data_IF_158797349959
#
_entry.id   IF_158797349959
#
_cell.length_a   1.000
_cell.length_b   1.000
_cell.length_c   1.000
_cell.angle_alpha   90.00
_cell.angle_beta   90.00
_cell.angle_gamma   90.00
#
_symmetry.space_group_name_H-M   'P 1'
#
loop_
_entity.id
_entity.type
_entity.pdbx_description
1 polymer ?
#
# COMPACT_ATOMS: atom_id res chain seq x y z
N UNK A 1 11.61 -15.37 -22.75
CA UNK A 1 10.03 -15.61 -23.35
C UNK A 1 9.73 -16.96 -23.41
N UNK A 2 8.97 -17.83 -22.22
CA UNK A 2 8.38 -19.08 -22.42
C UNK A 2 7.13 -19.31 -23.03
N UNK A 3 7.10 -19.56 -23.95
CA UNK A 3 5.82 -19.80 -24.94
C UNK A 3 4.52 -20.42 -24.22
N UNK A 4 3.73 -19.46 -23.95
CA UNK A 4 2.41 -19.56 -23.48
C UNK A 4 1.14 -20.99 -24.29
N UNK A 5 2.28 -21.61 -25.35
CA UNK A 5 1.26 -22.18 -26.84
C UNK A 5 1.51 -23.82 -26.18
N UNK A 6 2.76 -23.99 -24.78
CA UNK A 6 2.99 -25.57 -24.43
C UNK A 6 1.37 -26.36 -23.50
N UNK A 7 0.82 -25.25 -23.04
CA UNK A 7 0.14 -25.30 -21.91
C UNK A 7 -1.38 -25.80 -22.65
N UNK A 8 -1.74 -25.58 -23.15
CA UNK A 8 -3.24 -25.40 -24.37
C UNK A 8 -3.39 -27.11 -24.89
N UNK A 9 -1.80 -27.40 -25.20
CA UNK A 9 -2.22 -28.63 -25.82
C UNK A 9 -2.09 -30.14 -24.39
N UNK A 10 -1.46 -29.76 -23.04
CA UNK A 10 -2.05 -30.69 -22.46
C UNK A 10 -3.24 -31.14 -21.80
N UNK A 11 -3.86 -29.70 -22.13
CA UNK A 11 -5.65 -29.66 -21.79
C UNK A 11 -6.25 -30.70 -22.91
N UNK A 12 -6.15 -30.62 -24.04
CA UNK A 12 -6.80 -31.56 -25.21
C UNK A 12 -7.02 -32.67 -24.94
N UNK A 13 -6.58 -33.70 -24.05
CA UNK A 13 -6.33 -35.35 -24.08
C UNK A 13 -6.23 -36.00 -23.18
N UNK A 14 -7.90 -35.17 -22.52
CA UNK A 14 -8.50 -35.85 -21.48
C UNK A 14 -9.89 -36.17 -21.69
N UNK A 15 -10.47 -37.93 -22.05
CA UNK A 15 -11.49 -38.21 -22.10
C UNK A 15 -12.94 -38.06 -22.66
N UNK A 16 -13.26 -38.56 -24.24
CA UNK A 16 -14.65 -38.85 -23.90
C UNK A 16 -15.54 -39.06 -22.86
N UNK A 17 -15.81 -38.15 -21.96
CA UNK A 17 -17.14 -39.43 -21.29
C UNK A 17 -18.23 -37.82 -21.57
N UNK A 18 -19.52 -38.63 -21.48
CA UNK A 18 -20.80 -37.67 -21.92
C UNK A 18 -21.03 -36.78 -21.39
N UNK A 19 -21.94 -36.07 -21.87
CA UNK A 19 -22.37 -34.52 -22.15
C UNK A 19 -23.03 -34.32 -20.58
N UNK A 20 -22.27 -34.08 -19.51
CA UNK A 20 -22.59 -33.64 -18.34
C UNK A 20 -23.54 -32.43 -18.61
N UNK A 21 -25.30 -32.67 -18.77
CA UNK A 21 -25.86 -31.35 -18.67
C UNK A 21 -25.69 -30.35 -17.80
N UNK A 22 -25.31 -29.30 -17.66
CA UNK A 22 -24.96 -28.43 -16.84
C UNK A 22 -26.21 -28.07 -15.66
N UNK A 23 -26.14 -28.57 -14.83
CA UNK A 23 -27.83 -28.22 -14.15
C UNK A 23 -27.64 -26.28 -13.67
N UNK A 24 -28.94 -26.08 -14.07
CA UNK A 24 -28.49 -24.44 -13.68
C UNK A 24 -28.26 -24.15 -12.89
N UNK A 25 -27.22 -23.63 -12.60
CA UNK A 25 -26.58 -22.83 -10.98
C UNK A 25 -27.71 -21.68 -10.68
N UNK A 26 -28.34 -21.91 -9.87
CA UNK A 26 -29.44 -21.18 -9.62
C UNK A 26 -28.56 -20.02 -9.19
N UNK A 27 -29.04 -18.90 -9.75
CA UNK A 27 -28.73 -17.30 -9.55
C UNK A 27 -28.03 -17.45 -8.24
N UNK A 28 -26.54 -17.14 -8.07
CA UNK A 28 -25.95 -16.92 -6.47
C UNK A 28 -26.53 -15.75 -5.77
N UNK A 29 -27.88 -15.61 -4.96
CA UNK A 29 -27.71 -14.35 -4.47
C UNK A 29 -26.70 -13.75 -4.47
N UNK A 30 -26.29 -12.64 -5.10
CA UNK A 30 -24.96 -11.42 -4.94
C UNK A 30 -24.63 -11.36 -3.65
N UNK A 31 -23.74 -12.81 -3.31
CA UNK A 31 -23.11 -12.18 -2.48
C UNK A 31 -22.46 -10.83 -1.70
N UNK A 32 -22.96 -10.40 -0.90
CA UNK A 32 -22.51 -8.81 -0.38
C UNK A 32 -21.13 -8.62 -0.83
N UNK A 33 -20.62 -7.09 -1.92
CA UNK A 33 -19.62 -7.24 -2.16
C UNK A 33 -18.31 -6.96 -0.67
N UNK A 34 -17.17 -7.57 -0.73
CA UNK A 34 -16.48 -7.48 0.49
C UNK A 34 -16.06 -6.17 1.01
N UNK A 35 -16.13 -6.28 2.42
CA UNK A 35 -15.94 -5.41 3.23
C UNK A 35 -14.52 -4.74 3.47
N UNK A 36 -14.46 -3.45 2.96
CA UNK A 36 -12.75 -2.78 3.02
C UNK A 36 -13.22 -1.85 3.67
N UNK A 37 -11.71 -2.52 4.98
CA UNK A 37 -11.21 -1.30 6.03
C UNK A 37 -10.19 0.03 5.09
N UNK A 38 -10.70 1.41 5.51
CA UNK A 38 -10.08 2.42 5.18
C UNK A 38 -9.50 2.98 6.75
N UNK A 39 -7.75 2.77 6.93
CA UNK A 39 -7.18 3.26 8.11
C UNK A 39 -6.68 5.02 7.75
N UNK A 40 -6.83 5.96 8.26
CA UNK A 40 -6.45 7.13 8.20
C UNK A 40 -5.59 7.52 9.35
N UNK A 41 -4.09 7.59 9.33
CA UNK A 41 -3.20 7.81 10.53
C UNK A 41 -3.15 9.49 10.54
N UNK A 42 -3.56 10.06 11.56
CA UNK A 42 -3.28 11.35 11.18
C UNK A 42 -1.81 12.01 12.48
N UNK A 43 -1.28 12.83 12.44
CA UNK A 43 -0.59 13.55 13.16
C UNK A 43 -0.11 15.18 13.08
N UNK A 44 -0.82 16.00 13.46
CA UNK A 44 -0.90 17.41 13.25
C UNK A 44 -0.94 17.60 11.60
N UNK A 45 -2.19 17.11 11.08
CA UNK A 45 -1.86 17.08 9.55
C UNK A 45 -3.77 17.39 9.24
N UNK A 46 -4.31 18.32 10.95
CA UNK A 46 -5.36 18.25 10.40
C UNK A 46 -6.48 19.35 9.28
N UNK A 47 -5.64 19.94 8.70
CA UNK A 47 -6.24 20.61 7.67
C UNK A 47 -6.40 20.27 6.12
N UNK A 48 -5.99 18.70 5.82
CA UNK A 48 -5.87 17.89 4.74
C UNK A 48 -6.78 17.58 5.09
N UNK A 49 -7.45 16.55 6.75
CA UNK A 49 -8.09 15.49 6.96
C UNK A 49 -9.55 15.41 6.06
N UNK A 50 -10.13 16.67 6.06
CA UNK A 50 -11.47 17.23 5.54
C UNK A 50 -11.77 15.99 4.46
N UNK A 51 -10.76 16.66 3.24
CA UNK A 51 -10.55 16.37 1.98
C UNK A 51 -10.28 14.81 1.75
N UNK A 52 -9.35 14.15 2.80
CA UNK A 52 -9.98 12.44 2.79
C UNK A 52 -10.40 12.43 3.09
N UNK A 53 -11.53 12.40 3.94
CA UNK A 53 -12.51 11.66 4.46
C UNK A 53 -13.49 11.89 3.18
N UNK A 54 -13.85 13.22 2.75
CA UNK A 54 -14.71 13.50 1.56
C UNK A 54 -14.61 12.38 0.13
N UNK A 55 -13.20 11.99 0.21
CA UNK A 55 -12.75 11.49 -1.04
C UNK A 55 -13.10 10.23 -0.67
N UNK A 56 -13.50 9.49 0.64
CA UNK A 56 -13.81 8.45 0.89
C UNK A 56 -15.65 8.01 0.76
N UNK A 57 -16.35 9.30 1.38
CA UNK A 57 -17.43 9.05 0.85
C UNK A 57 -17.92 9.18 -0.20
N UNK A 58 -16.99 9.68 -1.21
CA UNK A 58 -17.65 9.69 -2.44
C UNK A 58 -17.58 8.24 -3.76
N UNK A 59 -16.44 7.19 -3.09
CA UNK A 59 -16.27 5.78 -3.45
C UNK A 59 -17.53 4.83 -4.00
N UNK A 60 -17.35 4.44 -5.20
CA UNK A 60 -18.76 3.93 -5.68
C UNK A 60 -18.62 2.34 -5.04
N UNK A 61 -17.65 1.83 -4.76
CA UNK A 61 -17.89 0.92 -3.82
C UNK A 61 -18.43 1.23 -2.11
N UNK A 62 -19.54 0.49 -2.02
CA UNK A 62 -20.09 1.36 -0.82
C UNK A 62 -20.02 0.36 0.03
N UNK A 63 -19.86 -0.32 0.35
CA UNK A 63 -19.23 -1.53 1.49
C UNK A 63 -17.79 -1.50 2.13
N UNK A 64 -17.88 -0.77 3.28
CA UNK A 64 -16.67 0.31 3.69
C UNK A 64 -16.76 0.58 4.91
N UNK A 65 -15.41 0.66 5.92
CA UNK A 65 -15.55 1.48 7.10
C UNK A 65 -14.27 1.81 7.16
N UNK A 66 -14.24 2.90 7.77
CA UNK A 66 -13.22 4.23 8.29
C UNK A 66 -12.75 4.54 9.66
N UNK A 67 -11.28 4.20 9.90
CA UNK A 67 -11.15 4.79 11.08
C UNK A 67 -10.30 5.71 11.09
N UNK A 68 -10.41 7.02 11.28
CA UNK A 68 -9.19 7.87 11.49
C UNK A 68 -8.71 7.76 12.78
N UNK A 69 -7.11 7.72 12.64
CA UNK A 69 -6.58 6.99 14.06
C UNK A 69 -5.70 8.45 14.25
N UNK A 70 -5.61 9.57 15.29
CA UNK A 70 -5.16 10.41 15.80
C UNK A 70 -3.77 10.12 16.61
N UNK A 71 -2.42 9.96 16.12
CA UNK A 71 -1.76 9.53 16.99
C UNK A 71 -1.06 10.48 18.36
N UNK A 72 -2.19 11.00 18.84
CA UNK A 72 -1.65 12.35 19.89
C UNK A 72 -1.29 13.10 19.30
N UNK A 73 -2.06 13.95 18.58
CA UNK A 73 -1.89 15.36 17.78
C UNK A 73 -1.67 16.28 19.30
N UNK A 74 -0.94 17.48 18.90
CA UNK A 74 -1.66 18.73 19.55
C UNK A 74 -3.10 19.04 19.97
N UNK A 75 -3.17 19.62 20.80
CA UNK A 75 -4.60 19.78 21.44
C UNK A 75 -5.45 20.34 20.18
N UNK A 76 -5.18 21.63 19.45
CA UNK A 76 -6.04 22.25 18.40
C UNK A 76 -6.18 21.16 17.12
N UNK A 77 -5.09 20.47 17.24
CA UNK A 77 -5.28 19.87 16.02
C UNK A 77 -6.18 18.32 16.20
N UNK A 78 -5.94 17.64 17.55
CA UNK A 78 -6.76 16.70 17.94
C UNK A 78 -8.50 17.06 18.04
N UNK A 79 -8.60 18.44 18.41
CA UNK A 79 -10.11 19.10 18.59
C UNK A 79 -10.56 19.57 17.21
N UNK A 80 -9.94 19.97 16.25
CA UNK A 80 -10.20 19.89 14.57
C UNK A 80 -10.53 18.77 14.16
N UNK A 81 -9.86 17.55 14.54
CA UNK A 81 -9.93 16.28 14.04
C UNK A 81 -11.46 15.86 14.04
N UNK A 82 -11.47 15.74 15.67
CA UNK A 82 -12.76 15.60 16.19
C UNK A 82 -13.86 16.48 15.88
N UNK A 83 -13.76 17.78 16.07
CA UNK A 83 -14.95 18.44 14.78
C UNK A 83 -14.90 17.99 13.58
N UNK A 84 -14.26 17.60 12.80
CA UNK A 84 -14.53 17.57 11.22
C UNK A 84 -14.69 15.98 11.10
N UNK A 85 -14.39 14.83 12.23
CA UNK A 85 -14.91 13.75 11.78
C UNK A 85 -16.61 13.48 12.68
N UNK A 86 -16.76 14.51 13.14
CA UNK A 86 -17.85 14.51 14.10
C UNK A 86 -18.95 15.24 13.18
N UNK A 87 -18.53 16.21 12.03
CA UNK A 87 -19.55 16.51 11.26
C UNK A 87 -20.10 15.42 9.70
N UNK A 88 -19.47 14.91 9.66
CA UNK A 88 -20.00 14.06 8.39
C UNK A 88 -21.39 13.02 9.22
N UNK A 89 -21.32 13.11 9.84
CA UNK A 89 -22.92 12.29 10.55
C UNK A 89 -22.96 10.94 9.80
N UNK A 90 -21.60 9.87 9.36
CA UNK A 90 -22.04 8.63 9.02
C UNK A 90 -21.26 7.75 9.64
N UNK A 91 -22.20 6.73 10.12
CA UNK A 91 -22.15 6.22 11.15
C UNK A 91 -20.58 4.99 10.78
N UNK A 92 -20.10 4.36 9.56
CA UNK A 92 -19.07 4.05 9.52
C UNK A 92 -17.92 4.42 9.79
N UNK A 93 -17.81 5.79 9.61
CA UNK A 93 -16.57 6.53 10.37
C UNK A 93 -16.52 6.86 11.47
N UNK A 94 -15.59 6.44 12.01
CA UNK A 94 -15.20 6.85 13.71
C UNK A 94 -13.77 7.23 13.71
N UNK A 95 -13.47 7.88 14.93
CA UNK A 95 -12.42 8.48 15.76
C UNK A 95 -11.89 7.66 16.66
N UNK A 96 -10.66 7.45 16.48
CA UNK A 96 -9.52 6.90 17.58
C UNK A 96 -8.75 8.11 17.85
N UNK A 97 -8.44 8.51 18.81
CA UNK A 97 -7.16 9.12 19.76
C UNK A 97 -6.75 8.12 20.78
N UNK A 98 -5.27 8.35 20.42
CA UNK A 98 -4.37 7.71 21.07
C UNK A 98 -3.54 8.64 22.20
N UNK A 99 -3.14 8.11 23.50
CA UNK A 99 -2.83 8.54 24.66
C UNK A 99 -1.27 8.72 24.57
N UNK A 100 -0.65 8.69 23.10
CA UNK A 100 0.41 9.09 23.17
C UNK A 100 1.06 8.72 21.62
N UNK A 101 1.70 9.34 21.01
CA UNK A 101 2.39 9.32 19.58
C UNK A 101 3.60 7.97 19.70
N UNK A 102 2.71 7.29 18.84
CA UNK A 102 3.30 5.40 18.65
C UNK A 102 4.01 5.64 16.87
N UNK A 103 4.05 6.63 16.33
CA UNK A 103 4.03 6.93 14.89
C UNK A 103 2.92 5.96 13.91
N UNK A 104 3.23 6.45 12.75
CA UNK A 104 2.12 5.86 11.57
C UNK A 104 2.23 4.27 11.56
N UNK A 105 3.18 3.88 11.84
CA UNK A 105 2.83 2.03 11.59
C UNK A 105 1.95 1.54 12.84
N UNK A 106 2.74 2.05 14.26
CA UNK A 106 1.76 1.39 15.22
C UNK A 106 0.24 2.38 15.31
N UNK A 107 0.01 3.05 14.93
CA UNK A 107 -1.17 3.98 14.60
C UNK A 107 -2.10 3.13 13.73
N UNK A 108 -1.33 2.68 12.30
CA UNK A 108 -2.31 2.22 11.57
C UNK A 108 -2.80 1.06 12.35
N UNK A 109 -1.97 0.14 13.15
CA UNK A 109 -2.66 -1.29 13.32
C UNK A 109 -3.43 -1.03 14.54
N UNK A 110 -3.57 0.09 15.60
CA UNK A 110 -4.38 0.48 16.20
C UNK A 110 -5.56 0.84 15.59
N UNK A 111 -5.54 1.43 14.41
CA UNK A 111 -6.94 1.05 13.62
C UNK A 111 -7.26 0.01 12.85
N UNK A 112 -6.65 -0.97 12.89
CA UNK A 112 -6.62 -2.13 12.00
C UNK A 112 -7.25 -2.82 13.25
N UNK A 113 -7.05 -3.19 14.19
CA UNK A 113 -7.59 -3.52 15.65
C UNK A 113 -9.08 -3.05 15.78
N UNK A 114 -9.77 -2.48 15.49
CA UNK A 114 -11.21 -1.42 15.48
C UNK A 114 -11.57 -2.17 14.07
N UNK A 115 -10.75 -2.30 13.27
CA UNK A 115 -11.60 -2.66 12.00
C UNK A 115 -12.03 -4.32 11.49
N UNK A 116 -12.96 -4.80 10.99
CA UNK A 116 -13.03 -6.20 10.28
C UNK A 116 -12.99 -6.28 9.28
N UNK A 117 -12.93 -5.87 7.49
CA UNK A 117 -12.75 -5.76 6.78
C UNK A 117 -11.77 -6.77 5.94
N UNK A 118 -11.78 -7.31 5.02
CA UNK A 118 -11.40 -8.28 4.50
C UNK A 118 -9.75 -8.04 3.71
N UNK A 119 -10.36 -6.62 3.10
CA UNK A 119 -8.90 -5.80 2.49
C UNK A 119 -8.93 -4.66 3.38
N UNK A 120 -7.46 -3.63 3.29
CA UNK A 120 -7.11 -3.02 4.35
C UNK A 120 -6.18 -1.92 3.14
N UNK A 121 -7.12 -0.59 3.38
CA UNK A 121 -6.36 0.45 2.85
C UNK A 121 -5.65 1.19 4.20
N UNK A 122 -4.31 2.04 3.75
CA UNK A 122 -3.80 3.19 4.29
C UNK A 122 -3.76 4.55 3.66
N UNK A 123 -4.58 5.41 4.28
CA UNK A 123 -4.52 6.75 3.68
C UNK A 123 -3.66 7.43 4.46
N UNK A 124 -2.62 8.28 3.71
CA UNK A 124 -2.33 9.36 4.64
C UNK A 124 -3.58 10.47 4.37
N UNK A 125 -3.06 11.46 5.59
CA UNK A 125 -4.38 12.27 5.78
C UNK A 125 -4.55 13.52 4.66
N UNK A 126 -3.23 13.79 4.23
CA UNK A 126 -3.05 15.18 2.78
C UNK A 126 -3.15 14.19 1.78
N UNK A 127 -3.85 12.73 1.09
CA UNK A 127 -3.72 12.32 -0.03
C UNK A 127 -5.47 12.19 -0.23
N UNK A 128 -6.14 11.35 -1.41
CA UNK A 128 -7.16 11.57 -1.64
C UNK A 128 -7.10 10.49 -2.79
N UNK A 129 -8.47 10.01 -2.37
CA UNK A 129 -8.79 8.56 -3.14
C UNK A 129 -9.61 9.31 -4.56
N UNK A 130 -9.52 8.98 -5.89
CA UNK A 130 -10.56 9.06 -7.26
C UNK A 130 -11.70 8.24 -6.64
N UNK A 131 -13.40 8.51 -7.39
CA UNK A 131 -14.67 7.57 -6.72
C UNK A 131 -14.44 6.08 -7.26
N UNK A 132 -13.66 5.95 -7.59
CA UNK A 132 -13.66 4.34 -8.16
C UNK A 132 -12.40 3.72 -7.69
N UNK A 133 -11.57 4.47 -7.07
CA UNK A 133 -10.66 3.83 -6.18
C UNK A 133 -11.30 2.07 -5.48
N UNK A 134 -11.50 2.02 -4.61
CA UNK A 134 -11.95 1.08 -3.59
C UNK A 134 -12.22 -0.19 -5.22
N UNK A 135 -13.55 0.07 -5.57
CA UNK A 135 -13.91 -0.73 -6.67
C UNK A 135 -12.53 -1.33 -7.96
N UNK A 136 -12.24 -0.14 -8.50
CA UNK A 136 -11.04 -0.86 -9.22
C UNK A 136 -9.64 -1.82 -8.74
N UNK A 137 -9.24 -1.59 -7.18
CA UNK A 137 -8.47 -2.24 -6.69
C UNK A 137 -8.95 -3.37 -6.33
N UNK A 138 -10.32 -3.16 -5.43
CA UNK A 138 -10.61 -4.62 -5.21
C UNK A 138 -11.03 -5.64 -6.71
N UNK A 139 -11.48 -4.86 -7.90
CA UNK A 139 -11.82 -6.13 -8.73
C UNK A 139 -9.93 -6.62 -9.06
N UNK A 140 -8.92 -6.01 -8.94
CA UNK A 140 -7.68 -6.59 -9.03
C UNK A 140 -7.38 -7.70 -8.00
N UNK A 141 -7.28 -7.48 -7.28
CA UNK A 141 -7.58 -8.45 -5.76
C UNK A 141 -8.12 -9.57 -6.32
N UNK A 142 -9.21 -9.76 -7.04
CA UNK A 142 -10.26 -10.38 -7.16
C UNK A 142 -10.37 -11.06 -8.13
N UNK A 143 -9.36 -10.98 -9.49
CA UNK A 143 -8.89 -11.96 -10.88
C UNK A 143 -8.50 -13.02 -10.31
N UNK A 144 -9.22 -13.97 -11.21
CA UNK A 144 -9.08 -15.35 -11.37
C UNK A 144 -7.32 -16.17 -11.59
N UNK A 145 -6.97 -14.94 -11.98
CA UNK A 145 -5.23 -15.43 -12.24
C UNK A 145 -4.27 -15.45 -11.63
N UNK A 146 -4.05 -14.64 -10.49
CA UNK A 146 -3.04 -14.34 -9.21
C UNK A 146 -3.68 -13.91 -8.37
N UNK A 147 -3.45 -14.70 -6.59
CA UNK A 147 -4.03 -14.11 -5.42
C UNK A 147 -2.88 -13.25 -4.93
N UNK A 148 -2.90 -12.24 -4.82
CA UNK A 148 -1.43 -11.16 -4.40
C UNK A 148 -2.18 -10.77 -2.69
N UNK A 149 -1.14 -10.87 -1.74
CA UNK A 149 -1.78 -10.14 -0.88
C UNK A 149 -1.79 -8.42 -0.88
N UNK A 150 -0.95 -8.00 -1.51
CA UNK A 150 -1.07 -6.60 -2.23
C UNK A 150 -1.31 -6.22 -3.23
N UNK A 151 -1.81 -4.89 -3.29
CA UNK A 151 -2.50 -4.52 -4.91
C UNK A 151 -2.15 -3.18 -4.94
N UNK A 152 -1.55 -1.99 -5.70
CA UNK A 152 -1.04 -0.99 -5.35
C UNK A 152 -0.85 0.03 -6.68
N UNK A 153 -1.85 0.78 -6.95
CA UNK A 153 -2.13 1.58 -8.13
C UNK A 153 -0.83 2.77 -7.94
N UNK A 154 -1.57 3.49 -9.24
CA UNK A 154 -0.32 4.40 -9.93
C UNK A 154 -1.18 5.80 -9.53
N UNK A 155 -0.44 7.11 -9.06
CA UNK A 155 -0.59 7.82 -8.50
C UNK A 155 -1.04 9.54 -9.31
N UNK A 156 -1.44 10.23 -9.14
CA UNK A 156 -1.94 11.68 -9.61
C UNK A 156 -1.54 12.39 -8.85
N UNK A 157 0.02 13.47 -9.22
CA UNK A 157 0.34 13.81 -8.41
C UNK A 157 0.17 15.98 -8.52
N UNK A 158 -0.72 16.13 -7.24
CA UNK A 158 -1.35 17.63 -7.35
C UNK A 158 -0.71 18.44 -6.35
N UNK A 159 -0.68 19.64 -6.91
CA UNK A 159 -0.07 21.02 -5.79
C UNK A 159 -1.62 21.90 -6.24
N UNK A 160 -1.10 22.99 -5.44
CA UNK A 160 -1.92 24.19 -5.41
C UNK A 160 -2.23 24.92 -6.86
N UNK A 161 -1.55 24.25 -7.55
CA UNK A 161 -1.40 25.00 -8.84
C UNK A 161 -2.25 24.21 -10.19
N UNK A 162 -2.61 22.54 -9.29
CA UNK A 162 -3.03 21.97 -10.45
C UNK A 162 -2.67 20.57 -10.37
N UNK A 163 -2.68 19.45 -11.72
CA UNK A 163 -2.19 18.32 -11.60
C UNK A 163 -0.84 18.50 -11.83
N UNK A 164 0.26 18.18 -11.66
CA UNK A 164 1.54 17.99 -12.21
C UNK A 164 2.04 16.78 -13.28
N UNK A 165 1.54 15.76 -12.79
CA UNK A 165 1.99 14.39 -13.22
C UNK A 165 1.57 13.12 -12.58
N UNK A 166 2.06 11.76 -13.00
CA UNK A 166 1.20 10.61 -12.49
C UNK A 166 2.80 9.96 -11.83
N UNK A 167 2.73 9.39 -10.69
CA UNK A 167 3.14 8.33 -10.02
C UNK A 167 4.90 8.20 -10.50
N UNK A 168 4.21 6.73 -10.97
CA UNK A 168 5.74 6.05 -11.57
C UNK A 168 6.48 5.99 -12.59
N UNK A 169 4.84 7.04 -14.08
CA UNK A 169 5.66 7.55 -14.66
C UNK A 169 6.41 9.15 -14.71
N UNK A 170 5.81 9.61 -13.54
CA UNK A 170 6.27 11.03 -13.61
C UNK A 170 7.73 11.56 -12.85
N UNK A 171 8.33 10.51 -12.52
CA UNK A 171 9.39 10.26 -12.45
C UNK A 171 10.82 10.53 -13.15
N UNK A 172 10.40 9.72 -14.02
CA UNK A 172 11.56 10.22 -15.32
C UNK A 172 10.65 10.96 -16.14
N UNK A 173 9.74 11.36 -16.29
CA UNK A 173 8.84 12.59 -17.35
C UNK A 173 9.11 13.82 -16.29
N UNK A 174 8.94 13.67 -15.31
CA UNK A 174 9.31 15.53 -14.81
C UNK A 174 10.98 16.05 -14.63
N UNK A 175 11.43 14.98 -14.57
CA UNK A 175 12.95 15.31 -14.31
C UNK A 175 13.49 15.88 -16.20
N UNK A 176 13.08 14.71 -17.15
CA UNK A 176 12.80 14.78 -18.50
C UNK A 176 12.71 16.78 -18.73
N UNK A 177 11.03 16.93 -18.45
CA UNK A 177 10.43 18.18 -18.64
C UNK A 177 10.99 19.30 -18.15
N UNK A 178 11.72 19.09 -17.12
CA UNK A 178 12.24 20.40 -16.07
C UNK A 178 13.50 21.30 -16.97
N UNK A 179 14.21 19.56 -17.62
CA UNK A 179 15.23 19.57 -18.71
C UNK A 179 14.88 20.43 -19.58
N UNK A 180 13.87 20.54 -20.28
CA UNK A 180 12.86 20.93 -21.71
C UNK A 180 11.98 22.11 -21.44
N UNK A 181 11.59 22.90 -20.33
CA UNK A 181 10.31 23.78 -20.71
C UNK A 181 9.21 23.49 -21.07
N UNK A 182 9.10 22.18 -21.52
CA UNK A 182 7.56 21.60 -22.20
C UNK A 182 6.48 21.37 -21.17
N UNK A 183 5.22 21.70 -21.52
CA UNK A 183 3.90 21.44 -21.24
C UNK A 183 3.70 20.05 -21.18
N UNK A 184 3.05 19.43 -19.69
CA UNK A 184 2.45 17.55 -19.77
C UNK A 184 1.50 17.38 -20.29
N UNK A 185 1.44 16.83 -21.69
CA UNK A 185 0.17 16.47 -22.12
C UNK A 185 -0.03 15.29 -21.45
N UNK A 186 -1.39 14.69 -20.51
CA UNK A 186 -2.02 13.84 -19.62
C UNK A 186 -2.21 12.97 -20.34
N UNK A 187 -1.66 11.80 -21.03
CA UNK A 187 -2.53 10.70 -22.16
C UNK A 187 -2.89 9.48 -21.37
N UNK A 188 -4.31 9.67 -20.41
CA UNK A 188 -4.68 8.41 -20.29
C UNK A 188 -4.63 7.07 -21.05
N UNK A 189 -4.01 6.28 -20.63
CA UNK A 189 -4.24 4.96 -20.85
C UNK A 189 -5.17 4.51 -21.62
N UNK A 190 -5.64 4.32 -22.26
CA UNK A 190 -7.19 3.70 -23.16
C UNK A 190 -6.93 2.29 -22.46
N UNK A 191 -6.57 1.68 -22.06
CA UNK A 191 -6.87 0.43 -20.97
C UNK A 191 -6.14 0.46 -19.56
N UNK A 192 -6.43 0.28 -18.50
CA UNK A 192 -5.58 0.07 -17.21
C UNK A 192 -4.65 -0.96 -17.66
N UNK A 193 -4.02 -1.27 -17.79
CA UNK A 193 -2.90 -2.48 -17.07
C UNK A 193 -2.94 -3.06 -16.21
N UNK A 194 -2.71 -4.29 -15.67
CA UNK A 194 -2.94 -5.23 -14.63
C UNK A 194 -1.41 -5.89 -14.73
N UNK A 195 -0.41 -5.49 -14.16
CA UNK A 195 1.02 -5.89 -14.04
C UNK A 195 1.18 -6.55 -12.66
N UNK A 196 1.96 -7.96 -13.43
CA UNK A 196 2.50 -8.92 -11.71
C UNK A 196 3.30 -8.84 -11.65
N UNK A 197 4.21 -8.90 -10.36
CA UNK A 197 5.31 -8.66 -10.20
C UNK A 197 5.29 -9.97 -9.21
N UNK A 198 6.25 -11.22 -9.05
CA UNK A 198 6.38 -12.60 -8.46
C UNK A 198 7.27 -11.81 -7.37
N UNK A 199 7.10 -12.77 -6.40
CA UNK A 199 8.10 -12.25 -4.54
C UNK A 199 9.22 -12.23 -5.44
N UNK A 200 10.10 -12.80 -6.35
CA UNK A 200 11.08 -12.95 -6.63
C UNK A 200 11.80 -11.26 -7.37
N UNK A 201 10.70 -10.56 -7.76
CA UNK A 201 10.93 -9.79 -8.15
C UNK A 201 11.89 -8.45 -7.52
N UNK A 202 12.76 -8.01 -7.66
CA UNK A 202 13.79 -6.89 -7.26
C UNK A 202 13.53 -5.44 -7.59
N UNK A 203 13.37 -4.42 -6.84
CA UNK A 203 13.41 -3.08 -7.11
C UNK A 203 12.18 -2.77 -6.33
N UNK A 204 11.89 -1.41 -6.63
CA UNK A 204 10.85 -0.34 -5.88
C UNK A 204 10.05 -0.67 -7.37
N UNK A 205 8.47 -0.89 -6.83
CA UNK A 205 7.71 -1.09 -7.73
C UNK A 205 6.25 -0.85 -7.28
N UNK A 206 6.11 0.12 -6.83
CA UNK A 206 4.43 0.40 -5.59
C UNK A 206 5.29 2.43 -5.51
N UNK A 207 3.57 2.94 -5.41
CA UNK A 207 3.67 4.44 -5.13
C UNK A 207 3.81 4.55 -3.86
N UNK A 208 2.92 5.53 -3.16
CA UNK A 208 2.75 5.89 -1.60
C UNK A 208 1.74 4.58 -1.07
N UNK A 209 1.65 4.52 0.17
CA UNK A 209 1.02 3.60 1.34
C UNK A 209 -0.01 4.04 0.87
N UNK A 210 -0.67 5.23 0.50
CA UNK A 210 -2.35 6.03 0.13
C UNK A 210 -3.01 4.87 -1.36
N UNK A 211 -1.74 4.67 -2.15
CA UNK A 211 -2.25 3.86 -3.32
C UNK A 211 -2.37 2.49 -3.47
N UNK A 212 -1.74 1.55 -1.46
CA UNK A 212 -2.33 -0.05 -1.86
C UNK A 212 -3.27 0.00 -0.97
N UNK A 213 -3.93 -1.69 -1.37
CA UNK A 213 -4.96 -1.92 -0.14
C UNK A 213 -4.10 -3.40 -0.43
N UNK A 214 -4.33 -3.98 0.72
CA UNK A 214 -3.82 -5.20 1.56
C UNK A 214 -5.03 -6.47 1.85
N UNK A 215 -4.81 -7.52 1.70
CA UNK A 215 -5.36 -8.56 2.22
C UNK A 215 -5.13 -8.65 3.57
N UNK A 216 -6.07 -8.44 4.70
CA UNK A 216 -6.07 -8.69 6.17
C UNK A 216 -5.55 -9.64 6.18
N UNK A 217 -5.46 -10.94 5.42
CA UNK A 217 -4.99 -12.32 5.77
C UNK A 217 -3.54 -12.22 6.13
N UNK A 218 -2.80 -11.41 5.15
CA UNK A 218 -1.25 -10.94 5.40
C UNK A 218 -0.82 -10.10 6.51
N UNK A 219 -1.74 -8.89 6.17
CA UNK A 219 -1.21 -8.02 6.91
C UNK A 219 -1.24 -7.79 8.59
N UNK A 220 -1.77 -8.57 9.04
CA UNK A 220 -2.34 -9.16 10.15
C UNK A 220 -0.80 -9.78 10.76
N UNK A 221 0.05 -10.12 10.06
CA UNK A 221 1.13 -10.64 10.67
C UNK A 221 2.64 -9.68 10.38
N UNK A 222 1.79 -8.67 10.24
CA UNK A 222 2.86 -7.81 9.56
C UNK A 222 3.47 -6.39 11.23
N UNK A 223 2.35 -6.83 12.39
CA UNK A 223 2.12 -5.87 13.52
C UNK A 223 3.27 -5.76 14.20
N UNK A 224 4.18 -4.92 14.30
CA UNK A 224 5.34 -4.87 15.67
C UNK A 224 5.04 -5.18 16.62
N UNK A 225 5.19 -5.84 17.38
CA UNK A 225 5.81 -6.13 18.62
C UNK A 225 6.26 -5.30 19.69
N UNK A 226 7.19 -4.46 19.27
CA UNK A 226 8.08 -3.80 19.72
C UNK A 226 8.14 -2.32 19.33
N UNK A 227 8.12 -1.03 20.41
CA UNK A 227 8.29 0.72 19.39
C UNK A 227 9.37 0.09 18.37
N UNK A 228 8.79 0.98 17.08
CA UNK A 228 9.95 1.29 15.98
C UNK A 228 10.90 2.22 16.30
N UNK A 229 12.27 2.39 15.97
CA UNK A 229 13.12 3.08 15.95
C UNK A 229 12.61 4.68 14.99
N UNK A 230 12.04 4.64 13.92
CA UNK A 230 11.58 5.36 13.51
C UNK A 230 9.90 5.51 13.30
N UNK A 231 9.40 7.06 12.90
CA UNK A 231 7.99 7.54 12.87
C UNK A 231 6.98 7.53 11.75
N UNK A 232 7.83 7.20 10.43
CA UNK A 232 6.87 7.04 9.26
C UNK A 232 8.03 5.64 8.17
N UNK A 233 7.63 5.60 7.28
CA UNK A 233 8.08 4.79 6.57
C UNK A 233 7.39 3.13 6.27
N UNK A 234 6.02 3.27 6.60
CA UNK A 234 4.80 2.59 6.66
C UNK A 234 4.65 1.96 4.90
N UNK A 235 5.17 2.69 3.57
CA UNK A 235 5.24 2.07 2.48
C UNK A 235 6.24 0.67 2.68
N UNK A 236 7.19 1.06 2.89
CA UNK A 236 8.77 0.86 3.01
C UNK A 236 8.62 -0.48 4.29
N UNK A 237 7.84 -0.69 5.49
CA UNK A 237 7.54 -1.64 5.99
C UNK A 237 6.43 -2.41 5.92
N UNK A 238 5.49 -2.23 4.70
CA UNK A 238 4.10 -3.07 4.72
C UNK A 238 4.76 -3.37 2.86
N UNK A 239 5.12 -2.82 2.02
CA UNK A 239 4.71 -2.59 0.90
C UNK A 239 5.86 -4.08 0.68
N UNK A 240 7.00 -4.12 0.89
CA UNK A 240 8.07 -5.17 1.24
C UNK A 240 7.99 -6.64 1.18
N UNK A 241 7.27 -6.49 2.57
CA UNK A 241 7.16 -7.67 3.17
C UNK A 241 5.71 -8.13 2.48
N UNK A 242 4.55 -7.83 2.18
CA UNK A 242 3.60 -8.00 1.88
C UNK A 242 4.04 -8.74 0.26
N UNK A 243 4.76 -7.93 -0.66
CA UNK A 243 5.57 -8.84 -2.14
C UNK A 243 6.10 -10.14 -1.20
N UNK A 244 7.32 -9.89 -0.53
CA UNK A 244 7.90 -10.80 0.04
C UNK A 244 7.07 -12.39 0.03
N UNK A 245 5.85 -12.77 0.53
CA UNK A 245 5.04 -13.56 1.00
C UNK A 245 4.77 -14.24 -0.17
N UNK A 246 3.84 -13.62 -1.29
CA UNK A 246 3.22 -13.80 -2.53
C UNK A 246 3.56 -12.91 -3.90
N UNK A 247 4.49 -11.87 -4.19
CA UNK A 247 4.19 -10.81 -4.90
C UNK A 247 3.03 -9.52 -4.50
N UNK A 248 2.99 -8.82 -6.18
CA UNK A 248 2.26 -7.91 -5.99
C UNK A 248 1.56 -7.75 -7.17
N UNK A 249 0.89 -7.62 -7.59
CA UNK A 249 -0.05 -6.53 -8.47
C UNK A 249 0.10 -4.71 -8.63
N UNK A 250 0.40 -4.36 -9.56
CA UNK A 250 0.22 -2.95 -10.16
C UNK A 250 -0.71 -2.92 -11.22
N UNK A 251 -1.55 -2.04 -11.08
CA UNK A 251 -2.74 -1.27 -11.38
C UNK A 251 -2.35 -0.46 -12.25
N UNK A 252 -1.81 0.00 -13.34
CA UNK A 252 -1.65 0.76 -13.82
C UNK A 252 -2.61 2.04 -14.51
N UNK A 253 -3.19 3.06 -12.90
CA UNK A 253 -4.62 3.89 -13.37
C UNK A 253 -4.17 4.42 -12.53
N UNK A 254 -3.97 5.78 -12.48
CA UNK A 254 -3.85 6.52 -11.44
C UNK A 254 -5.02 7.40 -10.60
N UNK A 255 -4.66 6.11 -9.40
CA UNK A 255 -6.23 6.25 -8.39
C UNK A 255 -6.00 7.02 -7.10
N UNK A 256 -5.12 7.62 -6.89
CA UNK A 256 -5.03 8.46 -5.75
C UNK A 256 -3.96 9.66 -6.34
N UNK A 257 -5.16 10.93 -5.75
CA UNK A 257 -4.39 12.53 -5.89
C UNK A 257 -3.46 12.54 -4.43
N UNK A 258 -2.03 12.26 -4.79
CA UNK A 258 -0.93 12.38 -4.07
C UNK A 258 -0.53 14.17 -4.18
N UNK A 259 -1.21 14.85 -2.70
CA UNK A 259 -1.16 15.90 -2.64
C UNK A 259 1.05 16.68 -2.72
N UNK A 260 1.16 17.48 -3.18
CA UNK A 260 2.64 18.12 -3.39
C UNK A 260 2.62 19.29 -2.24
N UNK A 261 2.77 19.44 -1.37
CA UNK A 261 3.30 20.27 -0.50
C UNK A 261 4.91 20.61 0.20
N UNK A 262 5.03 21.50 1.27
CA UNK A 262 6.20 21.93 1.19
C UNK A 262 6.61 20.98 3.01
N UNK A 263 5.82 20.58 3.48
CA UNK A 263 5.39 19.88 4.50
C UNK A 263 5.74 18.22 4.06
N UNK A 264 5.50 17.66 3.01
CA UNK A 264 5.62 16.22 2.48
C UNK A 264 7.00 15.94 3.28
N UNK A 265 7.20 15.09 4.04
CA UNK A 265 8.43 13.97 4.11
C UNK A 265 9.32 13.97 2.87
N UNK A 266 8.83 13.24 1.59
CA UNK A 266 9.49 12.99 0.47
C UNK A 266 9.66 13.88 -0.33
N UNK A 267 9.02 15.17 -0.36
CA UNK A 267 9.81 16.52 -1.10
C UNK A 267 11.09 17.19 -0.70
N UNK A 268 11.21 17.07 0.75
CA UNK A 268 12.60 16.79 1.12
C UNK A 268 13.55 16.48 0.51
N UNK A 269 12.92 15.80 -0.37
CA UNK A 269 14.33 14.65 -0.39
C UNK A 269 14.68 14.28 -2.10
N UNK A 270 14.15 14.60 -3.03
CA UNK A 270 13.87 13.82 -4.30
C UNK A 270 13.64 14.92 -5.79
N UNK A 271 12.97 15.26 -5.77
CA UNK A 271 12.28 16.44 -6.62
C UNK A 271 13.23 17.99 -6.32
N UNK A 272 13.17 18.48 -5.74
CA UNK A 272 13.68 19.73 -5.18
C UNK A 272 14.93 19.66 -4.21
N UNK A 273 15.60 18.84 -4.04
CA UNK A 273 16.89 19.05 -3.53
C UNK A 273 17.78 19.60 -4.65
N UNK A 274 18.42 20.95 -4.89
CA UNK A 274 19.33 20.98 -5.32
C UNK A 274 20.49 19.84 -4.60
N UNK A 275 21.68 19.69 -5.90
CA UNK A 275 22.51 18.17 -5.78
C UNK A 275 23.28 18.32 -4.47
N UNK A 276 23.00 19.56 -3.34
CA UNK A 276 24.21 19.59 -2.15
C UNK A 276 23.70 19.01 -0.83
N UNK A 277 22.14 18.72 -0.53
CA UNK A 277 21.36 18.49 0.54
C UNK A 277 21.35 16.97 0.58
N UNK A 278 22.81 16.21 0.24
CA UNK A 278 22.55 15.06 0.36
C UNK A 278 22.43 13.98 1.57
N UNK A 279 21.77 14.80 2.52
CA UNK A 279 21.60 14.08 4.18
C UNK A 279 20.12 14.29 4.54
N UNK A 280 19.80 12.81 4.02
CA UNK A 280 18.35 12.60 4.76
C UNK A 280 19.13 12.25 6.36
N UNK A 281 18.82 12.10 7.48
CA UNK A 281 18.98 11.30 8.79
C UNK A 281 18.60 9.90 8.34
N UNK A 282 17.53 9.61 7.68
CA UNK A 282 16.71 8.00 7.40
C UNK A 282 16.95 7.75 6.33
N UNK A 283 17.77 8.26 5.47
CA UNK A 283 17.71 7.70 3.84
C UNK A 283 17.63 5.74 4.03
N UNK A 284 18.31 5.18 2.80
CA UNK A 284 18.10 3.67 2.32
C UNK A 284 17.88 2.59 3.51
N UNK A 285 19.18 3.32 4.44
CA UNK A 285 19.14 2.55 6.02
C UNK A 285 17.65 2.54 6.72
N UNK A 286 17.05 3.44 6.68
CA UNK A 286 15.85 2.74 7.76
C UNK A 286 14.88 2.35 6.88
N UNK A 287 14.69 2.52 5.35
CA UNK A 287 13.28 1.68 4.16
C UNK A 287 14.51 0.04 4.88
N UNK A 288 15.38 -0.20 4.62
CA UNK A 288 16.11 -1.45 4.96
C UNK A 288 15.49 -1.86 6.28
N UNK A 289 15.98 -1.26 7.36
CA UNK A 289 15.54 -1.53 9.04
C UNK A 289 13.60 -1.92 8.99
N UNK A 290 12.94 -0.88 8.38
CA UNK A 290 12.02 -1.26 8.12
C UNK A 290 11.27 -2.03 7.55
N UNK A 291 11.95 -2.60 6.77
CA UNK A 291 11.71 -4.04 5.76
C UNK A 291 11.78 -5.20 6.91
N UNK A 292 13.24 -5.26 7.74
CA UNK A 292 13.89 -6.08 8.33
C UNK A 292 13.38 -6.47 9.61
N UNK A 293 12.15 -5.20 10.38
CA UNK A 293 11.70 -5.07 11.40
C UNK A 293 10.35 -5.23 11.20
N UNK A 294 9.94 -5.51 9.93
CA UNK A 294 7.94 -6.53 9.77
C UNK A 294 8.54 -7.84 9.29
N UNK A 295 9.62 -8.11 8.66
CA UNK A 295 10.43 -9.46 8.65
C UNK A 295 9.93 -10.59 9.88
N UNK A 296 10.70 -9.36 10.91
CA UNK A 296 10.79 -10.02 12.28
C UNK A 296 9.96 -10.18 12.98
N UNK A 297 8.64 -9.18 12.82
CA UNK A 297 7.46 -9.18 13.13
C UNK A 297 6.19 -10.22 12.57
N UNK A 298 6.25 -10.41 11.52
CA UNK A 298 5.56 -11.75 10.76
C UNK A 298 6.16 -13.06 11.30
N UNK A 299 7.54 -13.63 11.57
CA UNK A 299 7.85 -14.40 11.95
C UNK A 299 7.12 -14.45 13.37
N UNK A 300 7.43 -13.85 14.25
CA UNK A 300 7.00 -13.42 15.88
C UNK A 300 5.56 -13.57 16.19
N UNK A 301 4.70 -13.35 14.86
CA UNK A 301 3.12 -12.80 14.64
C UNK A 301 2.71 -14.68 14.15
N UNK A 302 3.94 -15.54 13.76
CA UNK A 302 3.23 -16.59 13.67
C UNK A 302 2.88 -16.80 11.95
N UNK A 303 3.65 -16.40 11.26
CA UNK A 303 3.32 -16.34 9.62
C UNK A 303 3.75 -18.06 9.19
N UNK A 304 2.65 -18.84 8.62
CA UNK A 304 3.55 -20.08 8.10
C UNK A 304 4.73 -20.45 7.99
N UNK A 305 5.36 -21.34 8.01
CA UNK A 305 7.18 -22.22 7.99
C UNK A 305 7.27 -21.73 6.08
N UNK A 306 6.17 -21.72 5.43
CA UNK A 306 6.84 -21.81 4.17
C UNK A 306 6.52 -20.26 3.41
N UNK A 307 5.57 -19.96 4.31
CA UNK A 307 5.45 -18.33 3.41
C UNK A 307 6.66 -17.19 3.96
N UNK A 308 7.31 -17.88 5.57
CA UNK A 308 8.35 -17.25 5.79
C UNK A 308 10.01 -17.47 5.03
N UNK A 309 9.74 -19.15 4.73
CA UNK A 309 11.05 -19.13 3.63
C UNK A 309 11.04 -17.91 2.15
N UNK A 310 9.96 -18.01 2.15
CA UNK A 310 9.31 -17.10 0.68
C UNK A 310 10.00 -15.54 0.96
N UNK A 311 9.52 -15.05 2.26
CA UNK A 311 9.92 -13.81 3.08
C UNK A 311 11.41 -13.78 2.84
N UNK A 312 11.64 -14.69 3.31
CA UNK A 312 13.61 -14.75 3.74
C UNK A 312 14.12 -14.60 2.41
N UNK A 313 13.54 -15.06 1.17
CA UNK A 313 14.53 -15.17 -0.27
C UNK A 313 14.26 -14.00 -0.74
N UNK A 314 13.26 -13.10 -0.46
CA UNK A 314 12.81 -11.84 -0.78
C UNK A 314 14.23 -11.16 -1.06
N UNK A 315 14.87 -10.79 -2.13
CA UNK A 315 15.76 -9.56 -2.31
C UNK A 315 15.38 -8.32 -3.29
N UNK A 316 14.05 -8.02 -2.44
CA UNK A 316 13.54 -6.57 -3.02
C UNK A 316 14.32 -5.79 -3.24
N UNK A 317 15.26 -5.39 -2.45
CA UNK A 317 16.13 -3.84 -2.30
C UNK A 317 17.53 -4.48 -3.13
N UNK A 318 17.75 -4.00 -4.20
CA UNK A 318 18.83 -4.27 -5.09
C UNK A 318 20.26 -3.26 -4.82
N UNK A 319 20.50 -3.89 -3.55
CA UNK A 319 21.77 -2.87 -2.96
C UNK A 319 22.70 -3.96 -2.79
N UNK A 320 23.91 -3.73 -3.64
CA UNK A 320 25.33 -5.11 -3.12
C UNK A 320 25.77 -5.06 -2.21
N UNK A 321 25.73 -4.17 -1.32
CA UNK A 321 25.66 -4.03 0.53
C UNK A 321 25.03 -5.23 1.38
N UNK A 322 23.86 -5.12 0.91
CA UNK A 322 22.83 -5.87 1.50
C UNK A 322 23.24 -7.37 1.67
N UNK A 323 23.31 -7.74 0.85
CA UNK A 323 23.67 -9.68 0.95
C UNK A 323 24.65 -9.70 2.02
N UNK A 324 25.75 -8.57 2.64
CA UNK A 324 26.74 -8.87 3.54
C UNK A 324 25.97 -8.23 4.62
N UNK A 325 25.13 -7.32 4.97
CA UNK A 325 24.10 -7.03 6.33
C UNK A 325 23.05 -8.11 6.21
N UNK A 326 22.41 -9.09 5.55
CA UNK A 326 21.54 -9.64 6.00
C UNK A 326 22.50 -11.10 6.36
N UNK A 327 23.63 -11.32 5.77
CA UNK A 327 24.14 -12.55 6.45
C UNK A 327 24.95 -12.05 7.90
N UNK A 328 25.12 -11.00 8.45
CA UNK A 328 25.08 -10.48 9.82
C UNK A 328 24.08 -10.60 10.69
N UNK A 329 23.59 -10.14 10.20
CA UNK A 329 21.97 -10.28 10.77
C UNK A 329 21.28 -11.36 10.72
N UNK A 330 21.70 -12.34 10.07
CA UNK A 330 21.08 -14.11 10.45
C UNK A 330 22.01 -14.58 11.29
N UNK A 331 23.22 -14.11 11.54
CA UNK A 331 24.30 -14.70 12.42
C UNK A 331 23.81 -14.49 13.97
N UNK A 332 23.33 -12.85 13.96
CA UNK A 332 22.87 -12.40 14.92
C UNK A 332 21.25 -12.62 16.01
N UNK A 333 20.59 -12.98 14.61
CA UNK A 333 19.16 -13.79 15.33
C UNK A 333 18.97 -15.72 15.50
N UNK A 334 20.58 -16.22 14.49
CA UNK A 334 20.64 -17.50 15.45
C UNK A 334 21.66 -17.28 16.52
N UNK A 335 22.66 -16.66 17.40
CA UNK A 335 23.45 -16.34 18.48
C UNK A 335 22.36 -15.91 19.75
N UNK A 336 20.83 -15.47 18.82
CA UNK A 336 19.92 -14.90 20.00
C UNK A 336 19.03 -15.89 20.00
N UNK A 337 18.70 -16.95 19.63
CA UNK A 337 18.14 -18.30 19.77
C UNK A 337 18.60 -19.63 20.32
N UNK A 338 20.18 -19.30 20.30
CA UNK A 338 20.56 -20.34 21.12
C UNK A 338 21.11 -20.10 22.54
#
# INVERSE_FOLDING_TARGET
MVEVTQIADHLASASTDSPVTPRPIGKPGLAEPPLISIIITHFNYSDHIEAAIRSVLAQTHTNWECVVVDDCSDKAHAQKVSHVVGSFSDDRIRLELLDENVGQIHAFFSGLEKTRGEFVCLLDPDDRYTPTFLEDVLAAHLNLFVMCPLVCTDEILVTDRGIIGSGLCSKVHLAAMQRRGQAIELVEPVRPRLLYYPASASGWHWTSTSAMMFRRSAIKYMRPRKPLPYRGNADSYLAQAAHAIGGSLFLAKGLIYRTMHDNNAWLKSEIYASSQDKRRPDGPRSALQAHLDCIEAMRTNGLPADEQKLADRSTALPVKGLRRMFRKWRKSLRKRME
#
